data_IF_953816737534
#
_entry.id   IF_953816737534
#
_cell.length_a   1.000
_cell.length_b   1.000
_cell.length_c   1.000
_cell.angle_alpha   90.00
_cell.angle_beta   90.00
_cell.angle_gamma   90.00
#
_symmetry.space_group_name_H-M   'P 1'
#
loop_
_entity.id
_entity.type
_entity.pdbx_description
1 polymer ?
#
# COMPACT_ATOMS: atom_id res chain seq x y z
N UNK A 1 54.51 58.38 -0.70
CA UNK A 1 52.31 58.43 -0.64
C UNK A 1 52.34 57.26 -0.71
N UNK A 2 51.78 56.41 0.83
CA UNK A 2 51.44 55.29 0.74
C UNK A 2 49.92 55.07 1.45
N UNK A 3 49.33 54.22 0.42
CA UNK A 3 48.22 53.36 0.17
C UNK A 3 47.42 52.76 1.62
N UNK A 4 46.19 54.08 1.71
CA UNK A 4 44.81 54.02 2.37
C UNK A 4 44.17 52.97 2.02
N UNK A 5 44.59 51.84 0.93
CA UNK A 5 43.74 50.54 0.38
C UNK A 5 44.03 49.65 1.04
N UNK A 6 45.06 48.90 1.95
CA UNK A 6 45.13 47.95 2.52
C UNK A 6 44.89 47.54 4.06
N UNK A 7 43.71 48.51 4.82
CA UNK A 7 42.79 48.52 5.80
C UNK A 7 41.59 47.79 5.50
N UNK A 8 41.17 48.39 4.26
CA UNK A 8 39.92 47.77 4.02
C UNK A 8 40.01 45.90 3.53
N UNK A 9 41.23 45.93 2.98
CA UNK A 9 41.39 44.51 2.62
C UNK A 9 41.51 43.76 3.41
N UNK A 10 42.48 44.10 5.05
CA UNK A 10 42.36 43.61 6.56
C UNK A 10 40.98 42.99 6.82
N UNK A 11 40.04 44.48 6.28
CA UNK A 11 38.65 43.60 7.34
C UNK A 11 38.01 43.19 6.80
N UNK A 12 38.00 42.82 4.84
CA UNK A 12 37.23 41.18 4.46
C UNK A 12 37.72 40.10 4.73
N UNK A 13 38.66 40.33 4.94
CA UNK A 13 39.86 38.71 5.48
C UNK A 13 39.27 38.27 6.44
N UNK A 14 38.92 39.24 7.76
CA UNK A 14 38.37 38.75 9.13
C UNK A 14 36.80 38.36 9.29
N UNK A 15 36.01 38.83 7.89
CA UNK A 15 34.96 38.24 7.77
C UNK A 15 34.92 37.04 6.97
N UNK A 16 35.94 36.74 5.97
CA UNK A 16 35.86 35.01 5.77
C UNK A 16 36.35 34.08 6.73
N UNK A 17 36.71 34.52 8.38
CA UNK A 17 37.24 33.38 8.64
C UNK A 17 36.08 32.88 9.07
N UNK A 18 34.88 33.00 9.34
CA UNK A 18 33.75 32.68 9.88
C UNK A 18 32.96 31.99 8.72
N UNK A 19 33.24 31.49 7.83
CA UNK A 19 33.16 29.95 7.40
C UNK A 19 33.53 28.84 8.16
N UNK A 20 33.14 27.99 8.90
CA UNK A 20 33.50 26.76 8.77
C UNK A 20 34.29 25.99 10.45
N UNK A 21 33.50 26.58 11.13
CA UNK A 21 33.55 25.75 12.63
C UNK A 21 32.18 25.44 13.91
N UNK A 22 30.99 26.18 13.37
CA UNK A 22 29.89 26.24 13.98
C UNK A 22 28.79 25.04 14.36
N UNK A 23 28.63 24.57 12.96
CA UNK A 23 28.01 23.10 12.94
C UNK A 23 28.31 22.02 13.78
N UNK A 24 29.29 21.55 14.17
CA UNK A 24 29.87 20.26 14.86
C UNK A 24 29.43 20.13 16.28
N UNK A 25 29.09 21.36 17.06
CA UNK A 25 28.69 21.17 18.37
C UNK A 25 27.59 21.80 18.96
N UNK A 26 26.66 21.57 17.84
CA UNK A 26 25.49 21.58 19.03
C UNK A 26 24.59 19.98 19.26
N UNK A 27 25.91 19.05 18.18
CA UNK A 27 24.83 17.53 17.78
C UNK A 27 25.50 17.05 18.82
N UNK A 28 26.17 17.08 19.75
CA UNK A 28 26.94 16.30 21.15
C UNK A 28 26.30 16.60 22.44
N UNK A 29 25.77 17.43 22.76
CA UNK A 29 25.05 17.66 24.45
C UNK A 29 23.93 17.22 24.96
N UNK A 30 23.22 16.73 24.43
CA UNK A 30 21.78 16.47 24.85
C UNK A 30 21.43 15.14 25.06
N UNK A 31 22.70 14.26 25.45
CA UNK A 31 22.26 12.57 25.70
C UNK A 31 22.63 12.41 26.99
N UNK A 32 23.65 13.17 27.64
CA UNK A 32 24.49 12.19 28.91
C UNK A 32 24.36 13.76 30.12
N UNK A 33 23.83 13.42 30.92
CA UNK A 33 23.93 14.63 32.82
C UNK A 33 23.19 15.78 32.42
N UNK A 34 22.16 16.20 33.11
CA UNK A 34 20.88 16.95 33.12
C UNK A 34 19.92 16.77 33.97
N UNK A 35 19.73 15.99 35.08
CA UNK A 35 19.00 15.60 35.79
C UNK A 35 17.96 17.33 36.39
N UNK A 36 16.83 16.93 36.41
CA UNK A 36 15.63 17.48 37.57
C UNK A 36 15.20 18.97 37.77
N UNK A 37 13.66 19.26 37.43
CA UNK A 37 13.25 20.17 37.70
C UNK A 37 12.41 21.52 36.66
N UNK A 38 11.50 21.82 36.26
CA UNK A 38 10.28 21.92 36.67
C UNK A 38 9.26 22.13 36.26
N UNK A 39 8.08 21.58 36.93
CA UNK A 39 6.73 21.43 36.06
C UNK A 39 6.11 22.85 36.62
N UNK A 40 5.20 23.10 35.89
CA UNK A 40 4.49 23.97 36.37
C UNK A 40 2.94 23.38 36.53
N UNK A 41 2.25 24.54 37.71
CA UNK A 41 0.89 23.43 38.21
C UNK A 41 -0.01 23.71 37.56
N UNK A 42 -0.42 23.44 36.41
CA UNK A 42 -1.75 24.37 36.15
C UNK A 42 -1.96 23.79 34.80
N UNK A 43 -1.66 22.70 33.93
CA UNK A 43 -2.17 22.56 32.67
C UNK A 43 -2.56 20.62 32.40
N UNK A 44 -4.53 20.40 32.82
CA UNK A 44 -4.53 19.34 32.09
C UNK A 44 -3.75 18.32 31.48
N UNK A 45 -3.84 16.67 31.30
CA UNK A 45 -2.82 15.89 31.47
C UNK A 45 -3.08 15.75 29.62
N UNK A 46 -1.87 16.23 28.80
CA UNK A 46 -1.52 16.32 27.55
C UNK A 46 -1.93 14.56 27.52
N UNK A 47 -2.95 13.90 27.36
CA UNK A 47 -3.21 13.02 26.30
C UNK A 47 -2.46 12.58 25.11
N UNK A 48 -1.67 11.74 24.88
CA UNK A 48 -1.22 10.56 23.58
C UNK A 48 -0.76 11.86 22.42
N UNK A 49 0.73 11.24 22.43
CA UNK A 49 1.35 11.04 21.06
C UNK A 49 -0.02 10.91 20.33
N UNK A 50 0.55 11.77 18.68
CA UNK A 50 -0.33 11.57 17.61
C UNK A 50 -0.04 9.85 17.35
N UNK A 51 -0.53 9.38 17.25
CA UNK A 51 -0.42 8.32 16.48
C UNK A 51 0.51 8.12 15.13
N UNK A 52 1.15 7.51 14.58
CA UNK A 52 1.95 7.69 13.53
C UNK A 52 1.31 7.75 12.24
N UNK A 53 -0.20 7.19 12.37
CA UNK A 53 -1.41 7.06 11.27
C UNK A 53 -2.51 8.53 11.22
N UNK A 54 -2.35 9.24 11.98
CA UNK A 54 -3.58 9.85 12.13
C UNK A 54 -2.81 11.59 11.06
N UNK A 55 -1.17 11.64 11.25
CA UNK A 55 -0.78 12.78 10.92
C UNK A 55 -0.58 12.50 8.92
N UNK A 56 -0.77 10.96 8.64
CA UNK A 56 -0.24 10.75 7.46
C UNK A 56 -1.88 10.67 7.03
N UNK A 57 -2.97 10.41 7.79
CA UNK A 57 -4.31 10.31 7.35
C UNK A 57 -4.23 12.01 6.46
N UNK A 58 -4.52 12.67 7.53
CA UNK A 58 -4.89 14.28 7.36
C UNK A 58 -3.53 14.78 6.33
N UNK A 59 -2.76 14.46 5.54
CA UNK A 59 -1.50 14.97 4.56
C UNK A 59 -2.08 14.52 3.35
N UNK A 60 -2.83 13.13 3.49
CA UNK A 60 -3.41 12.19 2.27
C UNK A 60 -5.17 12.97 1.74
N UNK A 61 -5.47 13.54 2.84
CA UNK A 61 -6.79 14.06 2.70
C UNK A 61 -6.58 15.63 1.99
N UNK A 62 -5.49 16.40 2.14
CA UNK A 62 -5.08 17.83 1.63
C UNK A 62 -4.98 17.40 -0.25
N UNK A 63 -4.25 16.23 -0.02
CA UNK A 63 -3.30 15.55 -1.52
C UNK A 63 -4.65 15.57 -2.17
N UNK A 64 -5.98 14.60 -1.83
CA UNK A 64 -7.26 14.39 -2.65
C UNK A 64 -7.61 15.37 -2.88
N UNK A 65 -7.98 16.34 -1.87
CA UNK A 65 -8.55 17.78 -1.73
C UNK A 65 -7.71 18.47 -3.19
N UNK A 66 -6.13 18.90 -3.65
CA UNK A 66 -5.71 19.52 -4.09
C UNK A 66 -5.51 18.63 -5.12
N UNK A 67 -5.65 17.46 -5.65
CA UNK A 67 -6.06 17.51 -6.86
C UNK A 67 -7.24 17.09 -7.63
N UNK A 68 -8.20 17.07 -6.69
CA UNK A 68 -9.60 17.56 -6.68
C UNK A 68 -9.65 19.18 -7.72
N UNK A 69 -9.07 20.05 -7.04
CA UNK A 69 -9.38 20.80 -7.02
C UNK A 69 -8.79 21.69 -8.54
N UNK A 70 -7.22 20.23 -8.98
CA UNK A 70 -6.67 20.51 -10.16
C UNK A 70 -8.03 19.88 -11.28
N UNK A 71 -8.53 19.01 -10.78
CA UNK A 71 -9.50 18.67 -11.59
C UNK A 71 -10.80 18.77 -12.39
N UNK A 72 -11.12 20.08 -10.84
CA UNK A 72 -12.33 21.34 -11.54
C UNK A 72 -11.95 22.01 -12.63
N UNK A 73 -10.61 22.50 -12.80
CA UNK A 73 -10.17 23.60 -13.89
C UNK A 73 -10.06 22.46 -14.95
N UNK A 74 -9.02 21.08 -14.98
CA UNK A 74 -9.07 20.50 -15.92
C UNK A 74 -9.37 19.26 -15.56
N UNK A 75 -10.24 18.86 -16.27
CA UNK A 75 -11.17 17.53 -15.87
C UNK A 75 -10.58 15.95 -16.57
N UNK A 76 -9.83 16.11 -17.74
CA UNK A 76 -9.29 15.25 -18.37
C UNK A 76 -7.47 15.47 -17.83
N UNK A 77 -6.96 15.91 -16.84
CA UNK A 77 -5.47 15.95 -16.64
C UNK A 77 -5.52 14.92 -15.76
N UNK A 78 -4.18 13.91 -16.58
CA UNK A 78 -3.73 12.70 -16.46
C UNK A 78 -3.27 12.85 -14.92
N UNK A 79 -2.29 13.12 -14.91
CA UNK A 79 -1.46 13.71 -13.71
C UNK A 79 -2.72 13.63 -12.36
N UNK A 80 -2.97 14.28 -12.45
CA UNK A 80 -4.53 14.99 -11.44
C UNK A 80 -5.23 13.80 -10.97
N UNK A 81 -5.58 12.96 -12.24
CA UNK A 81 -6.66 11.79 -12.15
C UNK A 81 -5.71 10.57 -11.56
N UNK A 82 -4.55 10.03 -12.05
CA UNK A 82 -3.40 9.41 -10.97
C UNK A 82 -3.12 9.47 -9.76
N UNK A 83 -2.93 10.55 -9.75
CA UNK A 83 -2.96 11.69 -8.60
C UNK A 83 -3.88 11.31 -7.29
N UNK A 84 -5.18 11.40 -7.72
CA UNK A 84 -6.30 11.26 -7.08
C UNK A 84 -7.01 9.80 -6.69
N UNK A 85 -6.84 8.89 -7.68
CA UNK A 85 -6.95 7.44 -7.34
C UNK A 85 -6.20 6.88 -7.00
N UNK A 86 -4.69 7.31 -6.96
CA UNK A 86 -3.79 6.84 -5.87
C UNK A 86 -4.00 7.32 -4.41
N UNK A 87 -3.83 8.64 -4.33
CA UNK A 87 -4.21 9.59 -2.79
C UNK A 87 -5.68 8.85 -2.17
N UNK A 88 -6.98 8.33 -2.61
CA UNK A 88 -8.00 7.48 -2.38
C UNK A 88 -7.55 6.18 -2.36
N UNK A 89 -6.69 5.03 -3.05
CA UNK A 89 -6.60 4.10 -2.50
C UNK A 89 -6.01 3.82 -1.18
N UNK A 90 -5.03 5.20 -1.11
CA UNK A 90 -4.27 5.22 0.36
C UNK A 90 -4.61 5.12 1.42
N UNK A 91 -5.75 6.38 1.22
CA UNK A 91 -6.86 6.56 2.38
C UNK A 91 -7.86 5.57 2.51
N UNK A 92 -8.22 4.07 1.84
CA UNK A 92 -8.99 3.45 1.82
C UNK A 92 -10.16 4.15 1.25
N UNK A 93 -10.26 4.38 0.36
CA UNK A 93 -11.41 5.13 -0.11
C UNK A 93 -11.51 4.66 -1.61
N UNK A 94 -12.12 3.39 -1.77
CA UNK A 94 -11.98 2.34 -2.25
C UNK A 94 -12.90 2.65 -3.61
N UNK A 95 -13.95 2.89 -3.40
CA UNK A 95 -14.89 3.20 -4.12
C UNK A 95 -14.96 4.58 -5.38
N UNK A 96 -14.40 5.63 -4.07
CA UNK A 96 -14.24 6.70 -4.59
C UNK A 96 -12.94 6.57 -5.90
N UNK A 97 -12.30 5.79 -5.38
CA UNK A 97 -11.15 5.91 -6.36
C UNK A 97 -11.17 5.51 -7.57
N UNK A 98 -12.11 4.51 -8.12
CA UNK A 98 -12.66 3.89 -9.09
C UNK A 98 -12.95 5.34 -10.16
N UNK A 99 -14.11 6.25 -9.84
CA UNK A 99 -13.96 7.33 -10.93
C UNK A 99 -12.78 7.56 -11.55
N UNK A 100 -11.93 8.22 -11.03
CA UNK A 100 -10.48 8.81 -11.61
C UNK A 100 -9.90 7.78 -12.41
N UNK A 101 -9.55 5.98 -11.91
CA UNK A 101 -9.27 5.46 -12.77
C UNK A 101 -9.98 4.48 -14.08
N UNK A 102 -11.45 4.69 -13.88
CA UNK A 102 -12.50 4.93 -15.00
C UNK A 102 -11.88 5.80 -15.97
N UNK A 103 -12.03 6.88 -15.50
CA UNK A 103 -11.36 7.71 -16.63
C UNK A 103 -9.98 8.10 -17.08
N UNK A 104 -8.71 7.44 -16.24
CA UNK A 104 -7.78 6.67 -17.12
C UNK A 104 -7.40 5.95 -18.32
N UNK A 105 -8.09 4.94 -17.89
CA UNK A 105 -8.88 3.73 -18.52
C UNK A 105 -9.42 3.90 -20.29
N UNK A 106 -10.15 5.19 -20.22
CA UNK A 106 -11.15 5.46 -21.06
C UNK A 106 -9.69 6.29 -22.21
N UNK A 107 -9.14 6.86 -21.47
CA UNK A 107 -7.82 7.70 -22.18
C UNK A 107 -7.04 7.14 -22.78
N UNK A 108 -6.40 6.12 -21.71
CA UNK A 108 -5.00 4.88 -22.33
C UNK A 108 -6.11 3.48 -21.78
N UNK A 109 -6.79 2.72 -22.96
CA UNK A 109 -7.55 1.86 -22.68
C UNK A 109 -6.61 0.18 -22.42
N UNK A 110 -5.45 0.55 -23.07
CA UNK A 110 -4.01 -0.89 -22.68
C UNK A 110 -3.03 -0.41 -21.49
N UNK A 111 -3.74 0.56 -20.74
CA UNK A 111 -2.98 0.62 -19.58
C UNK A 111 -3.13 -0.69 -18.55
N UNK A 112 -1.86 -1.62 -18.37
CA UNK A 112 -1.93 -2.09 -17.82
C UNK A 112 -2.15 -1.93 -15.64
N UNK A 113 -1.32 -1.04 -16.23
CA UNK A 113 -1.12 -0.88 -14.18
C UNK A 113 -2.99 -0.36 -13.52
N UNK A 114 -3.49 0.34 -14.62
CA UNK A 114 -4.92 1.20 -14.76
C UNK A 114 -5.76 -0.53 -14.34
N UNK A 115 -5.77 -1.28 -15.42
CA UNK A 115 -6.68 -2.17 -15.19
C UNK A 115 -6.30 -2.96 -14.51
N UNK A 116 -5.45 -3.36 -13.80
CA UNK A 116 -4.80 -4.17 -12.34
C UNK A 116 -5.22 -3.26 -11.31
N UNK A 117 -5.12 -1.96 -11.35
CA UNK A 117 -5.62 -1.43 -10.28
C UNK A 117 -6.89 -1.53 -10.06
N UNK A 118 -8.26 -1.38 -10.95
CA UNK A 118 -9.74 -1.91 -11.14
C UNK A 118 -9.92 -2.92 -10.65
N UNK A 119 -9.25 -3.72 -11.24
CA UNK A 119 -9.32 -5.45 -11.47
C UNK A 119 -9.08 -5.39 -9.43
N UNK A 120 -8.35 -4.67 -9.11
CA UNK A 120 -7.67 -5.27 -7.47
C UNK A 120 -8.72 -4.74 -6.72
N UNK A 121 -9.35 -3.33 -6.87
CA UNK A 121 -10.38 -2.67 -5.88
C UNK A 121 -11.58 -3.35 -6.32
N UNK A 122 -11.58 -4.21 -6.92
CA UNK A 122 -13.00 -4.71 -7.55
C UNK A 122 -13.35 -5.76 -6.77
N UNK A 123 -11.96 -6.59 -6.75
CA UNK A 123 -11.68 -8.05 -5.93
C UNK A 123 -11.87 -7.49 -4.28
N UNK A 124 -11.16 -6.10 -3.91
CA UNK A 124 -10.87 -5.96 -2.87
C UNK A 124 -12.25 -5.28 -1.96
N UNK A 125 -13.30 -5.14 -2.60
CA UNK A 125 -14.53 -4.72 -2.61
C UNK A 125 -15.91 -6.31 -2.96
N UNK A 126 -14.88 -7.10 -2.73
CA UNK A 126 -15.76 -8.00 -3.53
C UNK A 126 -16.96 -8.17 -4.35
N UNK A 127 -17.09 -7.18 -5.53
CA UNK A 127 -17.44 -7.30 -6.31
C UNK A 127 -16.60 -7.83 -7.93
N UNK A 128 -16.87 -9.43 -7.02
CA UNK A 128 -15.76 -10.24 -8.34
C UNK A 128 -16.37 -9.86 -9.55
N UNK A 129 -17.54 -10.17 -9.84
CA UNK A 129 -18.14 -9.67 -11.01
C UNK A 129 -17.80 -8.57 -12.06
N UNK A 130 -17.50 -7.39 -11.47
CA UNK A 130 -17.19 -6.13 -11.87
C UNK A 130 -15.42 -6.11 -12.25
N UNK A 131 -14.51 -7.18 -11.17
CA UNK A 131 -13.30 -7.10 -11.65
C UNK A 131 -12.97 -8.10 -13.21
N UNK A 132 -14.00 -9.23 -13.46
CA UNK A 132 -13.69 -10.02 -14.58
C UNK A 132 -13.38 -8.79 -16.03
N UNK A 133 -13.99 -7.46 -16.13
CA UNK A 133 -13.75 -7.02 -17.25
C UNK A 133 -12.27 -6.78 -17.33
N UNK A 134 -12.33 -5.74 -16.56
CA UNK A 134 -10.28 -5.14 -16.40
C UNK A 134 -9.10 -6.15 -16.13
N UNK A 135 -9.83 -7.44 -15.63
CA UNK A 135 -9.18 -8.59 -15.67
C UNK A 135 -8.94 -9.14 -17.20
N UNK A 136 -10.05 -9.53 -18.11
CA UNK A 136 -10.08 -9.80 -18.91
C UNK A 136 -8.94 -9.47 -20.11
N UNK A 137 -9.35 -7.68 -20.26
CA UNK A 137 -8.50 -6.85 -20.95
C UNK A 137 -6.33 -6.90 -20.79
N UNK A 138 -6.29 -7.04 -19.44
CA UNK A 138 -5.32 -7.39 -18.73
C UNK A 138 -4.96 -8.44 -19.51
N UNK A 139 -5.80 -9.72 -19.44
CA UNK A 139 -4.96 -11.11 -20.24
C UNK A 139 -4.54 -10.91 -21.75
N UNK A 140 -5.84 -9.95 -22.31
CA UNK A 140 -5.36 -9.90 -23.42
C UNK A 140 -3.94 -9.36 -23.95
N UNK A 141 -3.44 -8.53 -23.02
CA UNK A 141 -2.31 -7.51 -22.89
C UNK A 141 -1.04 -8.43 -23.01
N UNK A 142 -1.48 -9.57 -21.90
CA UNK A 142 -0.27 -10.59 -21.52
C UNK A 142 -0.65 -12.05 -21.43
N UNK A 143 -1.09 -12.34 -22.31
CA UNK A 143 -1.89 -13.79 -22.56
C UNK A 143 -1.11 -14.96 -21.93
N UNK A 144 0.68 -14.77 -21.82
CA UNK A 144 1.35 -15.66 -21.17
C UNK A 144 1.26 -15.66 -19.66
N UNK A 145 0.85 -15.21 -19.21
CA UNK A 145 0.38 -14.87 -17.28
C UNK A 145 -0.52 -15.18 -16.97
N UNK A 146 0.28 -16.78 -16.47
CA UNK A 146 -0.81 -17.80 -16.21
C UNK A 146 -1.40 -17.20 -14.56
N UNK A 147 -0.57 -16.50 -13.42
CA UNK A 147 -1.39 -16.18 -12.51
C UNK A 147 -2.31 -14.87 -12.97
N UNK A 148 -2.88 -14.27 -13.76
CA UNK A 148 -3.79 -13.56 -14.21
C UNK A 148 -4.63 -14.72 -14.36
N UNK A 149 -4.39 -15.65 -15.68
CA UNK A 149 -5.32 -16.41 -16.12
C UNK A 149 -5.84 -17.15 -14.58
N UNK A 150 -5.11 -17.76 -13.61
CA UNK A 150 -5.96 -18.53 -12.93
C UNK A 150 -6.50 -17.68 -12.11
N UNK A 151 -6.29 -16.06 -11.36
CA UNK A 151 -7.15 -15.45 -10.88
C UNK A 151 -8.27 -15.32 -11.40
N UNK A 152 -8.31 -15.32 -12.76
CA UNK A 152 -9.82 -15.22 -13.40
C UNK A 152 -10.32 -16.21 -13.24
N UNK A 153 -9.70 -17.32 -13.60
CA UNK A 153 -10.37 -18.86 -13.21
C UNK A 153 -11.26 -19.06 -11.92
N UNK A 154 -10.43 -18.70 -11.19
CA UNK A 154 -10.78 -18.51 -9.52
C UNK A 154 -12.26 -17.70 -9.51
N UNK A 155 -12.34 -16.51 -10.11
CA UNK A 155 -13.30 -15.47 -9.82
C UNK A 155 -14.64 -15.77 -10.50
N UNK A 156 -14.25 -16.84 -11.30
CA UNK A 156 -15.22 -17.15 -12.31
C UNK A 156 -16.17 -18.69 -11.24
N UNK A 157 -15.31 -19.54 -10.73
CA UNK A 157 -15.84 -20.56 -10.17
C UNK A 157 -16.13 -19.91 -8.42
N UNK A 158 -15.83 -18.86 -8.43
CA UNK A 158 -16.12 -18.30 -6.89
C UNK A 158 -17.88 -18.13 -7.40
N UNK A 159 -18.02 -16.86 -8.66
CA UNK A 159 -19.55 -16.45 -8.90
C UNK A 159 -20.20 -17.71 -9.58
N UNK A 160 -19.83 -18.61 -9.94
CA UNK A 160 -20.85 -19.94 -10.19
C UNK A 160 -21.12 -21.22 -8.89
N UNK A 161 -20.14 -20.69 -7.90
CA UNK A 161 -20.62 -21.56 -6.48
C UNK A 161 -21.67 -20.81 -6.30
N UNK A 162 -22.55 -19.69 -6.32
CA UNK A 162 -23.47 -18.63 -5.63
C UNK A 162 -23.29 -17.87 -4.40
N UNK A 163 -21.76 -17.63 -4.47
CA UNK A 163 -21.28 -16.73 -3.07
C UNK A 163 -21.49 -15.15 -3.65
N UNK A 164 -22.63 -14.62 -3.61
CA UNK A 164 -22.79 -13.35 -4.18
C UNK A 164 -22.86 -12.72 -3.06
N UNK A 165 -21.34 -11.78 -2.46
CA UNK A 165 -21.74 -10.92 -1.31
C UNK A 165 -21.61 -10.90 -0.13
N UNK A 166 -21.48 -12.24 0.60
CA UNK A 166 -22.05 -12.22 1.41
C UNK A 166 -21.48 -13.92 2.41
N UNK A 167 -20.45 -14.52 2.06
CA UNK A 167 -19.62 -15.19 2.89
C UNK A 167 -18.53 -14.85 3.26
N UNK A 168 -17.65 -14.61 4.35
CA UNK A 168 -16.00 -14.94 4.25
C UNK A 168 -15.73 -15.68 4.07
N UNK A 169 -14.13 -15.12 3.78
CA UNK A 169 -12.98 -16.09 2.81
C UNK A 169 -12.81 -17.47 3.77
N UNK A 170 -12.37 -18.85 3.00
CA UNK A 170 -12.08 -19.81 4.11
C UNK A 170 -10.30 -18.86 4.32
N UNK A 171 -10.35 -19.39 5.49
CA UNK A 171 -8.98 -19.05 6.37
C UNK A 171 -7.19 -19.29 5.77
N UNK A 172 -6.47 -18.72 5.87
CA UNK A 172 -5.50 -19.41 4.80
C UNK A 172 -4.98 -20.65 6.02
N UNK A 173 -4.76 -22.19 5.07
CA UNK A 173 -4.42 -23.10 5.91
C UNK A 173 -2.83 -23.15 6.50
N UNK A 174 -2.47 -22.67 7.55
CA UNK A 174 -1.25 -22.97 8.16
C UNK A 174 -0.50 -24.17 7.67
N UNK A 175 0.38 -24.15 6.77
CA UNK A 175 1.22 -25.50 6.09
C UNK A 175 1.82 -25.53 7.14
N UNK A 176 1.84 -25.56 8.14
CA UNK A 176 3.15 -25.94 9.14
C UNK A 176 3.06 -27.30 10.01
N UNK A 177 3.59 -28.32 9.79
CA UNK A 177 4.25 -29.31 10.47
C UNK A 177 3.96 -30.97 10.84
N UNK A 178 4.70 -31.65 10.10
CA UNK A 178 5.32 -32.64 10.30
C UNK A 178 4.57 -34.57 10.14
N UNK A 179 5.30 -34.59 9.02
CA UNK A 179 5.53 -36.25 8.54
C UNK A 179 6.83 -36.96 9.96
N UNK A 180 7.14 -38.44 9.69
CA UNK A 180 6.62 -39.27 8.66
C UNK A 180 6.52 -40.41 9.62
N UNK A 181 6.24 -42.12 9.01
CA UNK A 181 6.76 -43.12 9.55
C UNK A 181 5.11 -43.74 9.76
N UNK A 182 5.05 -45.27 9.13
CA UNK A 182 5.69 -46.23 8.85
C UNK A 182 4.56 -47.24 7.97
N UNK A 183 5.39 -47.91 7.16
CA UNK A 183 4.36 -49.26 6.32
C UNK A 183 4.99 -50.40 7.59
N UNK A 184 4.29 -51.15 8.24
CA UNK A 184 4.63 -52.52 6.93
C UNK A 184 3.79 -53.13 6.94
N UNK A 185 3.74 -54.26 5.66
CA UNK A 185 2.60 -55.10 5.10
C UNK A 185 2.15 -56.58 5.97
N UNK A 186 0.99 -57.29 5.64
CA UNK A 186 0.62 -58.58 5.32
C UNK A 186 -0.30 -58.90 6.16
N UNK A 187 -1.32 -59.16 5.36
CA UNK A 187 -2.30 -60.31 5.20
C UNK A 187 -3.41 -60.65 4.31
N UNK A 188 -2.98 -61.43 3.84
CA UNK A 188 -3.58 -62.60 3.03
C UNK A 188 -4.93 -62.83 3.69
N UNK A 189 -6.25 -63.38 3.65
CA UNK A 189 -6.52 -64.04 2.97
C UNK A 189 -7.93 -64.04 2.47
N UNK A 190 -8.53 -64.79 1.78
CA UNK A 190 -10.14 -64.42 0.96
C UNK A 190 -10.55 -65.59 2.10
N UNK A 191 -12.32 -64.77 2.05
CA UNK A 191 -13.30 -66.16 2.34
C UNK A 191 -14.44 -65.66 2.03
N UNK A 192 -14.96 -66.84 0.59
CA UNK A 192 -16.18 -67.15 0.19
C UNK A 192 -16.85 -67.94 0.42
N UNK A 193 -17.98 -68.40 1.65
CA UNK A 193 -18.83 -69.46 1.32
C UNK A 193 -20.12 -68.40 2.93
N UNK A 194 -21.43 -68.51 2.05
CA UNK A 194 -22.16 -69.57 2.92
C UNK A 194 -23.84 -69.44 1.41
N UNK A 195 -23.10 -70.43 0.63
CA UNK A 195 -24.58 -70.97 0.69
C UNK A 195 -24.35 -72.79 0.24
N UNK A 196 -25.05 -73.72 0.82
CA UNK A 196 -26.52 -73.87 0.78
C UNK A 196 -26.26 -75.45 0.11
N UNK A 197 -27.29 -76.42 0.62
CA UNK A 197 -27.36 -77.90 0.58
C UNK A 197 -27.49 -78.61 1.08
N UNK A 198 -28.23 -79.82 1.36
CA UNK A 198 -28.18 -80.91 1.78
C UNK A 198 -27.66 -81.62 3.43
#
# INVERSE_FOLDING_TARGET
>A
MSNKRSLLQRAILILSGFAFLGTTVFFAASTFMGGNSQTAPGAAPVAGAPQNGEVNSAALENQEQGYADVLEREPDNLTALEGLARTRIELGKLEAALDPLQKLSKQDPENQGVLQAIAAIQIQRQDFAAALEPLNRWIELDPENEEIQQLRTQLEQYLESGATKSSPSPAPTDSSGIAPEASPESGTDPDPATSAEE
#
